data_IF_282064982471
#
_entry.id   IF_282064982471
#
_cell.length_a   1.000
_cell.length_b   1.000
_cell.length_c   1.000
_cell.angle_alpha   90.00
_cell.angle_beta   90.00
_cell.angle_gamma   90.00
#
_symmetry.space_group_name_H-M   'P 1'
#
loop_
_entity.id
_entity.type
_entity.pdbx_description
1 polymer ?
#
# COMPACT_ATOMS: atom_id res chain seq x y z
N UNK A 1 -17.38 7.52 6.63
CA UNK A 1 -16.16 8.46 7.37
C UNK A 1 -16.11 10.12 7.12
N UNK A 2 -16.20 10.87 8.26
CA UNK A 2 -15.98 12.20 8.19
C UNK A 2 -14.42 12.44 6.72
N UNK A 3 -14.76 13.62 6.27
CA UNK A 3 -14.16 14.24 5.39
C UNK A 3 -12.30 13.92 5.62
N UNK A 4 -11.72 12.62 5.16
CA UNK A 4 -10.48 12.33 5.35
C UNK A 4 -9.15 13.73 5.39
N UNK A 5 -8.26 14.06 6.14
CA UNK A 5 -7.71 15.31 6.38
C UNK A 5 -6.74 14.80 5.06
N UNK A 6 -5.96 16.45 4.46
CA UNK A 6 -4.90 15.99 3.79
C UNK A 6 -3.64 14.84 3.98
N UNK A 7 -2.86 14.83 3.14
CA UNK A 7 -1.96 13.72 3.42
C UNK A 7 -1.02 14.63 4.19
N UNK A 8 0.07 14.26 4.76
CA UNK A 8 0.52 14.64 5.68
C UNK A 8 2.07 15.39 4.80
N UNK A 9 2.09 14.88 3.89
CA UNK A 9 3.01 14.96 2.67
C UNK A 9 2.64 15.62 1.49
N UNK A 10 3.80 15.72 0.74
CA UNK A 10 3.21 16.29 -0.67
C UNK A 10 2.72 15.33 -1.62
N UNK A 11 1.70 15.18 -1.79
CA UNK A 11 1.07 14.03 -2.81
C UNK A 11 1.09 14.44 -4.16
N UNK A 12 1.13 15.70 -4.84
CA UNK A 12 0.77 16.53 -5.92
C UNK A 12 1.62 15.62 -7.10
N UNK A 13 2.30 14.58 -6.56
CA UNK A 13 3.71 13.90 -8.07
C UNK A 13 2.87 13.48 -9.06
N UNK A 14 2.72 14.73 -10.39
CA UNK A 14 2.12 14.35 -11.40
C UNK A 14 3.02 13.38 -12.06
N UNK A 15 2.69 12.03 -12.73
CA UNK A 15 3.73 10.91 -13.58
C UNK A 15 3.09 12.01 -15.01
N UNK A 16 4.08 12.72 -15.18
CA UNK A 16 4.31 13.53 -16.37
C UNK A 16 5.77 13.30 -16.81
N UNK A 17 6.16 13.02 -18.82
CA UNK A 17 7.37 12.87 -18.96
C UNK A 17 8.09 14.61 -19.02
N UNK A 18 7.16 15.37 -18.84
CA UNK A 18 7.70 16.88 -18.44
C UNK A 18 7.82 17.60 -17.24
N UNK A 19 7.67 16.89 -16.03
CA UNK A 19 7.35 17.53 -14.83
C UNK A 19 9.00 16.87 -14.06
N UNK A 20 9.98 17.65 -13.53
CA UNK A 20 11.19 17.09 -12.54
C UNK A 20 9.91 15.94 -11.64
N UNK A 21 10.83 14.52 -11.82
CA UNK A 21 10.29 14.05 -10.93
C UNK A 21 10.34 14.07 -9.64
N UNK A 22 9.07 14.14 -8.75
CA UNK A 22 8.72 14.66 -7.66
C UNK A 22 8.61 13.18 -6.89
N UNK A 23 9.00 13.10 -5.46
CA UNK A 23 8.53 11.72 -5.22
C UNK A 23 9.93 10.72 -4.84
N UNK A 24 10.65 10.84 -5.74
CA UNK A 24 11.58 9.94 -5.65
C UNK A 24 13.30 10.41 -4.86
N UNK A 25 13.54 9.93 -3.85
CA UNK A 25 15.09 10.53 -3.25
C UNK A 25 16.18 10.59 -3.69
N UNK A 26 16.25 9.97 -4.93
CA UNK A 26 17.89 9.69 -5.76
C UNK A 26 18.46 10.85 -6.01
N UNK A 27 19.53 11.23 -5.96
CA UNK A 27 20.28 12.43 -6.17
C UNK A 27 19.81 13.30 -7.12
N UNK A 28 19.66 12.29 -8.36
CA UNK A 28 19.51 13.09 -10.01
C UNK A 28 18.34 11.78 -10.30
N UNK A 29 16.95 12.23 -9.75
CA UNK A 29 15.93 11.33 -10.52
C UNK A 29 15.89 11.70 -11.72
N UNK A 30 15.79 10.13 -12.68
CA UNK A 30 16.02 10.15 -14.31
C UNK A 30 14.40 9.45 -14.47
N UNK A 31 13.95 10.04 -15.65
CA UNK A 31 12.33 9.19 -16.31
C UNK A 31 12.92 8.02 -17.17
N UNK A 32 13.21 6.58 -16.71
CA UNK A 32 13.10 5.49 -17.46
C UNK A 32 11.60 5.29 -18.16
N UNK A 33 11.51 5.67 -19.81
CA UNK A 33 10.49 5.15 -20.14
C UNK A 33 10.07 3.95 -20.29
N UNK A 34 11.21 2.98 -20.15
CA UNK A 34 11.31 1.69 -20.38
C UNK A 34 11.60 0.73 -19.38
N UNK A 35 10.92 1.03 -18.24
CA UNK A 35 11.12 0.79 -16.63
C UNK A 35 10.65 -1.14 -16.83
N UNK A 36 11.64 -2.04 -16.76
CA UNK A 36 10.90 -3.43 -16.11
C UNK A 36 9.24 -3.55 -15.45
N UNK A 37 8.61 -3.91 -16.28
CA UNK A 37 7.41 -4.22 -15.32
C UNK A 37 6.94 -5.30 -15.08
N UNK A 38 8.29 -6.21 -14.68
CA UNK A 38 8.27 -7.99 -13.91
C UNK A 38 7.99 -7.41 -12.58
N UNK A 39 7.18 -8.46 -11.84
CA UNK A 39 7.44 -8.47 -10.50
C UNK A 39 8.87 -8.70 -10.02
N UNK A 40 9.13 -7.84 -8.96
CA UNK A 40 10.14 -8.18 -8.04
C UNK A 40 10.59 -9.55 -8.44
N UNK A 41 11.97 -10.67 -8.56
CA UNK A 41 12.13 -11.95 -8.60
C UNK A 41 11.94 -12.62 -6.46
N UNK A 42 12.59 -11.88 -6.11
CA UNK A 42 11.95 -12.30 -4.30
C UNK A 42 10.61 -12.48 -4.15
N UNK A 43 9.06 -12.37 -5.19
CA UNK A 43 7.97 -12.21 -4.52
C UNK A 43 7.92 -12.88 -5.65
N UNK A 44 7.55 -14.52 -5.64
CA UNK A 44 7.21 -15.47 -6.43
C UNK A 44 5.63 -15.22 -6.45
N UNK A 45 5.08 -15.47 -7.40
CA UNK A 45 3.76 -15.67 -8.03
C UNK A 45 3.58 -17.21 -8.38
N UNK A 46 2.82 -18.04 -7.35
CA UNK A 46 2.67 -19.24 -7.82
C UNK A 46 1.15 -19.63 -7.91
N UNK A 47 1.02 -20.92 -8.78
CA UNK A 47 -0.32 -21.08 -9.12
C UNK A 47 -1.69 -20.76 -8.18
N UNK A 48 -1.23 -20.50 -7.48
CA UNK A 48 -2.78 -20.46 -5.92
C UNK A 48 -2.82 -18.58 -6.60
N UNK A 49 -1.93 -17.47 -6.74
CA UNK A 49 -1.94 -16.48 -6.14
C UNK A 49 -2.39 -16.19 -7.76
N UNK A 50 -3.88 -14.50 -7.71
CA UNK A 50 -4.29 -14.29 -8.60
C UNK A 50 -3.31 -12.61 -8.81
N UNK A 51 -3.92 -11.90 -10.13
CA UNK A 51 -2.55 -11.47 -10.55
C UNK A 51 -3.95 -10.13 -11.33
N UNK A 52 -4.28 -9.16 -10.66
CA UNK A 52 -5.17 -8.33 -11.47
C UNK A 52 -4.84 -6.85 -11.19
N UNK A 53 -5.16 -6.00 -12.08
CA UNK A 53 -5.16 -4.91 -12.10
C UNK A 53 -6.19 -4.24 -11.99
N UNK A 54 -7.47 -4.96 -12.12
CA UNK A 54 -8.91 -4.49 -11.78
C UNK A 54 -9.27 -4.74 -10.48
N UNK A 55 -10.33 -3.67 -10.05
CA UNK A 55 -10.92 -3.50 -8.57
C UNK A 55 -12.05 -4.82 -8.23
N UNK A 56 -12.67 -5.01 -9.50
CA UNK A 56 -13.70 -5.57 -9.65
C UNK A 56 -13.04 -6.83 -10.02
N UNK A 57 -12.23 -7.73 -10.09
CA UNK A 57 -11.82 -8.53 -10.36
C UNK A 57 -11.13 -9.69 -9.07
N UNK A 58 -10.35 -8.36 -8.13
CA UNK A 58 -10.07 -8.49 -6.87
C UNK A 58 -11.24 -8.56 -6.03
N UNK A 59 -12.21 -7.89 -6.23
CA UNK A 59 -13.44 -8.18 -5.12
C UNK A 59 -14.40 -9.31 -5.33
N UNK A 60 -14.59 -9.54 -7.20
CA UNK A 60 -15.10 -10.94 -6.85
C UNK A 60 -14.31 -12.53 -6.49
N UNK A 61 -13.12 -12.50 -6.32
CA UNK A 61 -12.15 -12.95 -5.80
C UNK A 61 -12.20 -13.27 -4.68
N UNK A 62 -12.59 -12.08 -3.75
CA UNK A 62 -12.28 -12.04 -2.15
C UNK A 62 -13.56 -12.68 -1.38
N UNK A 63 -14.93 -12.21 -2.47
CA UNK A 63 -15.96 -12.46 -2.15
C UNK A 63 -16.29 -14.52 -2.39
N UNK A 64 -15.44 -14.54 -3.46
CA UNK A 64 -15.67 -16.47 -3.95
C UNK A 64 -15.18 -17.12 -2.91
N UNK A 65 -13.71 -16.33 -2.39
CA UNK A 65 -12.86 -17.56 -1.57
C UNK A 65 -13.49 -16.54 0.12
N UNK A 66 -14.52 -16.07 0.32
CA UNK A 66 -15.18 -15.62 1.38
C UNK A 66 -13.72 -15.00 2.34
N UNK A 67 -13.22 -13.93 1.57
CA UNK A 67 -11.95 -13.19 2.49
C UNK A 67 -12.63 -12.01 3.25
N UNK A 68 -12.71 -12.09 4.52
CA UNK A 68 -13.24 -10.72 5.47
C UNK A 68 -11.70 -10.18 5.59
N UNK A 69 -10.93 -10.76 6.04
CA UNK A 69 -9.64 -10.18 6.53
C UNK A 69 -7.91 -9.54 5.58
N UNK A 70 -8.07 -9.19 5.49
CA UNK A 70 -7.30 -8.41 4.60
C UNK A 70 -6.13 -7.87 4.92
N UNK A 71 -4.69 -8.05 4.51
CA UNK A 71 -3.64 -7.22 4.67
C UNK A 71 -3.40 -6.75 3.49
N UNK A 72 -2.68 -5.29 3.17
CA UNK A 72 -2.78 -4.61 2.59
C UNK A 72 -0.55 -4.56 2.90
N UNK A 73 -0.16 -4.82 1.83
CA UNK A 73 1.34 -4.22 1.50
C UNK A 73 1.98 -3.95 0.07
N UNK A 74 3.11 -3.32 -0.21
CA UNK A 74 3.74 -3.07 -1.16
C UNK A 74 3.99 -1.03 -1.48
N UNK A 75 4.15 -0.76 -2.68
CA UNK A 75 4.37 0.39 -2.56
C UNK A 75 3.92 0.97 -4.05
N UNK A 76 3.06 2.08 -4.09
CA UNK A 76 3.75 3.30 -3.06
C UNK A 76 2.80 3.36 -2.21
N UNK A 77 2.99 3.82 -0.06
CA UNK A 77 1.91 3.68 0.86
C UNK A 77 0.77 4.56 0.23
N UNK A 78 1.37 6.17 0.25
CA UNK A 78 0.52 7.05 -0.31
C UNK A 78 -0.33 7.00 -1.31
N UNK A 79 0.27 5.98 -2.40
CA UNK A 79 -0.71 5.80 -3.92
C UNK A 79 -1.67 4.63 -4.04
N UNK A 80 -1.05 3.73 -4.42
CA UNK A 80 -1.55 2.29 -4.80
C UNK A 80 -1.89 1.34 -3.44
N UNK A 81 -1.36 1.58 -2.61
CA UNK A 81 -1.41 0.69 -1.37
C UNK A 81 -2.96 1.44 -1.10
N UNK A 82 -2.62 3.09 -0.44
CA UNK A 82 -4.04 3.62 -0.02
C UNK A 82 -5.09 3.46 -0.99
N UNK A 83 -5.09 4.11 -2.49
CA UNK A 83 -5.72 4.65 -3.28
C UNK A 83 -6.32 4.38 -4.64
N UNK A 84 -5.53 2.72 -4.15
CA UNK A 84 -6.66 1.84 -6.21
C UNK A 84 -7.86 1.50 -5.64
N UNK A 85 -8.15 1.14 -6.67
CA UNK A 85 -10.02 0.45 -6.32
C UNK A 85 -9.86 -0.98 -5.22
N UNK A 86 -8.56 -1.46 -5.02
CA UNK A 86 -8.17 -2.52 -4.51
C UNK A 86 -7.23 -2.59 -2.87
N UNK A 87 -7.43 -1.19 -2.96
CA UNK A 87 -6.32 -0.44 -1.92
C UNK A 87 -7.15 -0.08 -0.49
N UNK A 88 -6.40 0.49 0.55
CA UNK A 88 -6.93 0.46 1.88
C UNK A 88 -8.42 1.29 2.13
N UNK A 89 -8.13 2.00 1.03
CA UNK A 89 -9.85 3.36 1.19
C UNK A 89 -10.71 2.39 0.23
N UNK A 90 -10.73 1.61 -0.33
CA UNK A 90 -11.71 0.77 -0.96
C UNK A 90 -12.16 -0.26 -0.42
N UNK A 91 -11.29 -0.91 0.25
CA UNK A 91 -11.35 -2.13 1.08
C UNK A 91 -12.35 -2.26 2.07
N UNK A 92 -11.71 -0.61 3.12
CA UNK A 92 -12.77 -0.31 4.10
C UNK A 92 -13.97 0.31 3.70
N UNK A 93 -14.24 0.83 2.59
CA UNK A 93 -15.72 1.36 2.35
C UNK A 93 -16.30 -0.44 2.11
N UNK A 94 -15.73 -1.57 1.39
CA UNK A 94 -16.09 -2.75 1.55
C UNK A 94 -16.42 -3.08 2.88
N UNK A 95 -16.43 -2.82 3.73
CA UNK A 95 -16.68 -3.59 4.85
C UNK A 95 -15.49 -4.54 4.75
N UNK A 96 -14.40 -4.55 4.81
CA UNK A 96 -13.51 -5.86 4.77
C UNK A 96 -12.56 -5.57 6.21
N UNK A 97 -12.00 -6.28 6.87
CA UNK A 97 -11.12 -6.06 8.04
C UNK A 97 -9.92 -5.95 6.99
N UNK A 98 -9.36 -4.34 7.46
CA UNK A 98 -8.07 -4.41 6.39
C UNK A 98 -7.50 -3.80 7.50
N UNK A 99 -6.07 -4.36 7.79
CA UNK A 99 -4.76 -3.94 8.40
C UNK A 99 -3.50 -3.38 7.25
N UNK A 100 -2.48 -2.56 7.58
CA UNK A 100 -1.53 -2.12 6.74
C UNK A 100 -0.16 -3.37 7.25
N UNK A 101 0.89 -3.48 6.66
CA UNK A 101 1.64 -4.32 6.64
C UNK A 101 2.63 -2.87 6.75
N UNK A 102 2.98 -2.27 8.12
CA UNK A 102 3.59 -0.98 8.21
C UNK A 102 5.43 -1.10 7.83
N UNK A 103 5.82 -2.03 8.04
CA UNK A 103 7.02 -2.54 7.73
C UNK A 103 7.27 -2.95 6.35
N UNK A 104 6.49 -3.16 5.80
CA UNK A 104 6.41 -3.67 4.46
C UNK A 104 6.36 -3.07 3.17
N UNK A 105 5.82 -1.61 3.29
CA UNK A 105 5.32 -0.55 2.47
C UNK A 105 6.35 0.39 2.44
N UNK A 106 6.56 1.69 1.13
CA UNK A 106 7.58 2.64 1.06
C UNK A 106 6.80 3.61 -0.11
N UNK A 107 6.75 4.61 0.96
CA UNK A 107 5.89 6.20 0.22
C UNK A 107 6.87 6.08 -1.29
N UNK A 108 5.49 6.69 -1.58
CA UNK A 108 6.43 7.78 -2.55
C UNK A 108 6.78 9.84 -2.40
N UNK A 109 7.57 9.94 -1.44
CA UNK A 109 7.99 10.68 -0.84
C UNK A 109 9.62 11.44 -1.10
N UNK A 110 9.76 12.79 -1.67
CA UNK A 110 11.18 13.17 -1.83
C UNK A 110 11.32 14.06 -0.45
N UNK A 111 12.85 13.76 0.37
CA UNK A 111 12.93 14.49 0.77
C UNK A 111 13.13 16.21 0.80
N UNK A 112 13.36 16.25 -0.38
CA UNK A 112 13.22 18.05 -0.74
C UNK A 112 12.26 18.76 -0.88
N UNK A 113 10.71 17.68 -0.65
CA UNK A 113 9.49 18.32 -1.23
C UNK A 113 8.71 18.16 0.35
N UNK A 114 8.09 19.59 0.97
CA UNK A 114 7.08 19.87 2.46
C UNK A 114 6.98 18.27 2.90
N UNK A 115 7.06 17.70 3.71
CA UNK A 115 7.50 18.27 5.15
C UNK A 115 8.67 18.82 5.26
N UNK A 116 10.00 18.41 4.42
CA UNK A 116 11.55 18.44 4.47
C UNK A 116 11.97 17.71 5.21
N UNK A 117 11.56 16.71 5.38
CA UNK A 117 12.14 15.31 5.96
C UNK A 117 12.51 14.14 5.69
N UNK A 118 13.27 13.84 6.57
CA UNK A 118 14.00 12.18 5.54
C UNK A 118 13.07 11.32 5.32
N UNK A 119 13.15 10.48 4.34
CA UNK A 119 12.25 10.18 3.49
C UNK A 119 11.67 8.71 4.14
N UNK A 120 12.23 8.01 4.75
CA UNK A 120 11.75 6.86 6.14
C UNK A 120 10.87 7.98 6.98
N UNK A 121 10.93 9.35 6.80
CA UNK A 121 10.11 9.77 7.90
C UNK A 121 9.19 10.39 7.38
N UNK A 122 8.87 10.78 6.25
CA UNK A 122 7.92 10.83 5.46
C UNK A 122 7.22 9.75 5.02
N UNK A 123 7.61 8.49 5.25
CA UNK A 123 7.10 7.26 5.12
C UNK A 123 6.01 6.67 6.18
N UNK A 124 6.77 7.10 7.31
CA UNK A 124 6.06 6.93 8.81
C UNK A 124 5.07 8.19 8.81
N UNK A 125 5.19 9.46 8.75
CA UNK A 125 3.74 9.95 8.75
C UNK A 125 2.98 9.75 8.03
N UNK A 126 2.70 9.21 6.32
CA UNK A 126 1.93 8.36 5.91
C UNK A 126 1.08 7.27 7.38
N UNK A 127 1.73 6.62 7.31
CA UNK A 127 1.52 5.30 8.03
C UNK A 127 0.85 5.73 9.41
N UNK A 128 1.41 6.58 10.12
CA UNK A 128 0.34 7.42 11.27
C UNK A 128 -0.76 7.99 10.85
N UNK A 129 -0.86 8.53 9.34
CA UNK A 129 -2.29 9.11 8.36
C UNK A 129 -3.20 7.77 8.15
N UNK A 130 -2.69 7.00 7.88
CA UNK A 130 -3.89 5.38 7.86
C UNK A 130 -3.68 5.02 9.33
N UNK A 131 -2.94 5.00 9.91
CA UNK A 131 -3.69 4.33 11.38
C UNK A 131 -4.59 5.18 11.96
N UNK A 132 -4.53 6.15 11.83
CA UNK A 132 -5.41 7.36 12.77
C UNK A 132 -6.90 7.43 11.59
N UNK A 133 -6.59 7.06 10.95
CA UNK A 133 -7.90 7.48 9.83
C UNK A 133 -8.42 6.06 8.83
N UNK A 134 -8.31 5.26 8.36
CA UNK A 134 -8.90 4.15 7.63
C UNK A 134 -8.29 2.83 8.42
N UNK A 135 -7.33 1.98 9.05
CA UNK A 135 -6.95 0.74 9.54
C UNK A 135 -6.01 0.46 10.79
N UNK A 136 -5.86 -0.29 11.64
CA UNK A 136 -4.43 -0.40 12.06
C UNK A 136 -3.82 -1.06 11.54
N UNK A 137 -2.12 -1.05 12.22
CA UNK A 137 -1.21 -1.60 11.08
C UNK A 137 -0.78 -2.57 11.92
N UNK A 138 0.17 -4.15 11.53
CA UNK A 138 0.92 -4.72 11.79
C UNK A 138 1.98 -5.06 11.66
N UNK A 139 2.72 -5.76 11.95
CA UNK A 139 4.61 -5.66 10.94
C UNK A 139 4.85 -7.50 11.10
N UNK A 140 5.72 -7.30 9.58
CA UNK A 140 5.45 -8.77 8.73
C UNK A 140 5.59 -9.98 9.60
N UNK A 141 6.77 -9.53 11.14
CA UNK A 141 6.70 -10.85 11.73
C UNK A 141 5.46 -11.42 12.49
N UNK A 142 4.62 -10.61 12.27
CA UNK A 142 3.02 -10.90 12.63
C UNK A 142 2.59 -12.15 12.13
N UNK A 143 2.92 -11.91 10.64
CA UNK A 143 2.32 -12.42 10.03
C UNK A 143 3.16 -14.28 9.44
N UNK A 144 4.21 -14.36 10.27
CA UNK A 144 5.22 -15.58 10.48
C UNK A 144 4.57 -16.33 11.38
N UNK A 145 4.50 -15.37 12.98
CA UNK A 145 3.11 -16.49 13.75
C UNK A 145 1.95 -16.38 13.81
N UNK A 146 1.60 -18.04 14.19
CA UNK A 146 0.82 -18.73 14.65
C UNK A 146 0.26 -18.11 15.58
N UNK A 147 -1.24 -17.72 15.57
CA UNK A 147 -2.12 -17.37 16.94
C UNK A 147 -3.08 -18.77 17.31
N UNK A 148 -2.45 -19.24 18.55
CA UNK A 148 -3.37 -20.41 18.69
C UNK A 148 -4.92 -20.15 18.80
N UNK A 149 -5.41 -20.79 18.11
CA UNK A 149 -7.03 -20.81 17.50
C UNK A 149 -7.30 -20.04 16.26
N UNK A 150 -6.61 -19.10 15.52
CA UNK A 150 -6.45 -18.74 13.83
C UNK A 150 -6.04 -19.27 13.18
N UNK A 151 -5.75 -20.77 13.13
CA UNK A 151 -5.78 -21.92 11.76
C UNK A 151 -7.05 -22.98 12.10
N UNK A 152 -7.72 -22.91 13.01
CA UNK A 152 -8.96 -23.81 13.30
C UNK A 152 -10.48 -23.84 12.72
N UNK A 153 -10.33 -24.58 11.43
CA UNK A 153 -12.05 -24.24 11.01
C UNK A 153 -13.17 -25.17 11.66
N UNK A 154 -12.84 -25.62 12.41
CA UNK A 154 -13.71 -26.84 13.52
C UNK A 154 -13.85 -26.21 15.02
N UNK A 155 -13.97 -24.90 15.06
CA UNK A 155 -15.05 -24.96 16.41
C UNK A 155 -15.88 -23.52 16.53
#
# INVERSE_FOLDING_TARGET
PEKEPPLPVDDTVQRSSESSLRGCDDPIADYKKNTDRHEHPAIKIVGYDVISANGQEIFNFLEQEQRKNIVIMGVHTNMCVLGRPFGIRQMRYLDKNVVLCRDLTDALYDPRDHPYVSHARGTEMIIEHIERHWCPSILGKDLTKVIPGSNNPDS
#
